data_IF_269099905354
#
_entry.id   IF_269099905354
#
_cell.length_a   1.000
_cell.length_b   1.000
_cell.length_c   1.000
_cell.angle_alpha   90.00
_cell.angle_beta   90.00
_cell.angle_gamma   90.00
#
_symmetry.space_group_name_H-M   'P 1'
#
loop_
_entity.id
_entity.type
_entity.pdbx_description
1 polymer ?
#
# COMPACT_ATOMS: atom_id res chain seq x y z
N UNK A 1 4.44 -15.97 1.92
CA UNK A 1 3.97 -16.46 3.53
C UNK A 1 2.86 -15.37 3.93
N UNK A 2 2.46 -15.74 4.67
CA UNK A 2 1.93 -14.72 5.92
C UNK A 2 2.40 -14.11 7.07
N UNK A 3 3.44 -15.62 7.04
CA UNK A 3 4.42 -15.23 8.06
C UNK A 3 5.76 -14.48 8.08
N UNK A 4 5.63 -13.59 8.52
CA UNK A 4 7.21 -11.84 8.10
C UNK A 4 8.13 -12.85 8.83
N UNK A 5 8.18 -13.70 9.90
CA UNK A 5 9.55 -14.62 10.41
C UNK A 5 10.07 -15.47 9.61
N UNK A 6 9.21 -16.11 8.59
CA UNK A 6 9.67 -17.07 7.15
C UNK A 6 9.32 -16.16 5.76
N UNK A 7 8.63 -15.21 5.54
CA UNK A 7 8.72 -14.50 4.36
C UNK A 7 9.99 -13.78 3.72
N UNK A 8 9.75 -13.15 2.76
CA UNK A 8 10.17 -12.01 1.82
C UNK A 8 9.14 -10.85 1.54
N UNK A 9 9.69 -9.79 1.24
CA UNK A 9 9.32 -9.00 0.54
C UNK A 9 10.24 -9.03 -0.49
N UNK A 10 9.28 -9.26 -2.02
CA UNK A 10 9.92 -8.83 -3.07
C UNK A 10 9.30 -7.04 -4.22
N UNK A 11 8.05 -6.67 -3.64
CA UNK A 11 7.44 -5.95 -4.08
C UNK A 11 7.08 -4.86 -2.60
N UNK A 12 6.97 -3.69 -2.68
CA UNK A 12 6.51 -2.24 -2.00
C UNK A 12 6.13 -1.25 -3.69
N UNK A 13 4.93 -1.40 -3.13
CA UNK A 13 4.08 -0.21 -4.02
C UNK A 13 3.52 0.82 -3.89
N UNK A 14 3.96 2.12 -3.63
CA UNK A 14 3.40 3.23 -2.94
C UNK A 14 2.76 4.28 -4.03
N UNK A 15 1.61 4.90 -3.69
CA UNK A 15 0.91 6.03 -4.29
C UNK A 15 1.26 7.24 -3.61
N UNK A 16 1.25 8.35 -4.46
CA UNK A 16 1.38 9.85 -3.86
C UNK A 16 -0.05 10.35 -4.77
N UNK A 17 -1.23 10.79 -3.61
CA UNK A 17 -2.06 11.68 -4.41
C UNK A 17 -1.47 13.07 -4.54
N UNK A 18 -1.84 13.71 -5.68
CA UNK A 18 -1.34 15.61 -5.68
C UNK A 18 -2.36 15.74 -6.74
N UNK A 19 -2.64 17.43 -6.53
CA UNK A 19 -3.06 18.39 -7.72
C UNK A 19 -2.14 18.72 -8.73
N UNK A 20 -3.02 18.26 -9.77
CA UNK A 20 -2.09 18.97 -11.26
C UNK A 20 -2.75 20.14 -11.19
N UNK A 21 -1.84 21.22 -11.04
CA UNK A 21 -1.99 22.81 -11.26
C UNK A 21 -2.62 22.89 -12.59
N UNK A 22 -2.36 22.28 -13.80
CA UNK A 22 -2.47 22.27 -14.98
C UNK A 22 -3.72 22.09 -15.42
N UNK A 23 -4.28 20.91 -15.26
CA UNK A 23 -5.26 21.25 -15.78
C UNK A 23 -6.43 21.37 -14.24
N UNK A 24 -6.53 21.34 -12.97
CA UNK A 24 -7.18 21.31 -11.65
C UNK A 24 -7.61 20.01 -11.59
N UNK A 25 -6.88 18.69 -11.52
CA UNK A 25 -7.55 17.82 -11.54
C UNK A 25 -6.51 16.58 -10.37
N UNK A 26 -6.77 15.81 -9.80
CA UNK A 26 -6.16 15.03 -8.81
C UNK A 26 -5.60 14.14 -9.74
N UNK A 27 -3.94 14.07 -9.40
CA UNK A 27 -3.39 12.60 -10.28
C UNK A 27 -2.67 11.68 -9.04
N UNK A 28 -2.10 10.90 -9.70
CA UNK A 28 -1.55 9.90 -8.75
C UNK A 28 0.16 9.77 -9.53
N UNK A 29 1.00 9.76 -8.82
CA UNK A 29 2.12 9.35 -8.82
C UNK A 29 2.27 7.81 -8.19
N UNK A 30 2.86 6.42 -8.94
CA UNK A 30 3.15 5.41 -8.68
C UNK A 30 5.02 5.69 -8.21
N UNK A 31 5.17 4.64 -7.29
CA UNK A 31 6.85 4.19 -7.23
C UNK A 31 6.60 2.99 -6.77
N UNK A 32 7.00 1.83 -7.51
CA UNK A 32 7.40 0.36 -6.68
C UNK A 32 8.62 0.18 -6.29
N UNK A 33 9.05 -0.18 -5.27
CA UNK A 33 10.34 -0.92 -4.85
C UNK A 33 10.18 -2.33 -4.70
N UNK A 34 10.71 -2.51 -5.68
CA UNK A 34 11.04 -4.45 -6.41
C UNK A 34 12.77 -5.00 -6.32
N UNK A 35 12.54 -6.21 -6.02
CA UNK A 35 13.62 -7.02 -6.68
C UNK A 35 14.18 -8.33 -5.65
N UNK A 36 15.27 -8.72 -6.31
CA UNK A 36 15.40 -9.90 -5.42
C UNK A 36 16.22 -9.77 -4.32
N UNK A 37 16.55 -8.47 -4.22
CA UNK A 37 17.56 -8.39 -2.82
C UNK A 37 15.91 -7.91 -1.67
N UNK A 38 16.00 -8.44 -0.76
CA UNK A 38 15.02 -7.46 0.47
C UNK A 38 15.36 -6.43 0.84
N UNK A 39 16.62 -6.45 1.27
CA UNK A 39 17.26 -5.78 2.21
C UNK A 39 17.58 -3.97 1.72
N UNK A 40 17.78 -4.18 -0.05
CA UNK A 40 18.17 -3.17 -0.83
C UNK A 40 16.78 -2.33 -0.44
N UNK A 41 15.46 -3.45 -1.27
CA UNK A 41 14.34 -2.75 -1.45
C UNK A 41 13.62 -2.15 0.17
N UNK A 42 13.98 -2.64 0.92
CA UNK A 42 13.21 -1.98 2.28
C UNK A 42 13.95 -0.63 2.88
N UNK A 43 15.61 -0.87 2.26
CA UNK A 43 16.51 0.12 2.81
C UNK A 43 16.06 1.50 1.91
N UNK A 44 15.38 1.27 0.54
CA UNK A 44 15.38 2.13 0.01
C UNK A 44 13.75 2.76 0.69
N UNK A 45 12.76 1.75 0.45
CA UNK A 45 11.39 2.32 1.47
C UNK A 45 11.93 3.00 2.44
N UNK A 46 12.47 2.99 3.62
CA UNK A 46 12.74 3.20 4.33
C UNK A 46 13.53 4.52 4.35
N UNK A 47 14.46 4.67 3.30
CA UNK A 47 14.54 6.25 2.71
C UNK A 47 13.46 7.06 2.41
N UNK A 48 12.66 6.42 1.25
CA UNK A 48 11.54 7.48 1.18
C UNK A 48 10.84 7.69 2.27
N UNK A 49 10.24 7.06 3.56
CA UNK A 49 9.92 7.49 4.23
C UNK A 49 10.14 8.52 5.39
N UNK A 50 11.66 8.09 6.18
CA UNK A 50 12.51 9.01 6.60
C UNK A 50 12.50 10.03 6.04
N UNK A 51 12.68 10.47 4.94
CA UNK A 51 13.30 11.85 4.12
C UNK A 51 11.52 12.34 3.56
N UNK A 52 10.30 12.24 3.66
CA UNK A 52 9.44 12.71 2.81
C UNK A 52 8.58 13.14 4.11
N UNK A 53 8.33 11.95 4.84
CA UNK A 53 7.27 11.65 5.50
C UNK A 53 7.82 10.97 7.43
N UNK A 54 8.94 11.94 7.63
CA UNK A 54 9.06 12.42 9.29
C UNK A 54 8.51 12.01 10.26
N UNK A 55 7.77 12.88 10.35
CA UNK A 55 6.67 13.18 10.79
C UNK A 55 5.13 12.80 10.71
N UNK A 56 4.75 11.78 11.47
CA UNK A 56 3.42 11.03 11.92
C UNK A 56 2.52 11.99 12.04
N UNK A 57 2.24 13.25 12.73
CA UNK A 57 1.14 14.07 13.08
C UNK A 57 0.71 15.11 11.35
N UNK A 58 1.65 14.72 10.50
CA UNK A 58 1.63 15.58 8.85
C UNK A 58 1.54 15.20 8.07
N UNK A 59 1.73 13.91 8.17
CA UNK A 59 1.73 12.64 7.15
C UNK A 59 0.91 11.57 7.43
N UNK A 60 -0.03 11.05 6.48
CA UNK A 60 -1.26 9.98 6.44
C UNK A 60 -0.25 8.56 5.57
N UNK A 61 -0.82 7.71 5.89
CA UNK A 61 -0.46 6.33 5.18
C UNK A 61 -1.71 5.79 4.96
N UNK A 62 -2.34 5.28 3.49
CA UNK A 62 -3.73 4.78 3.47
C UNK A 62 -3.18 3.43 2.66
N UNK A 63 -4.51 2.37 3.10
CA UNK A 63 -4.22 0.83 2.92
C UNK A 63 -5.26 0.18 2.71
N UNK A 64 -5.32 -0.65 2.34
CA UNK A 64 -6.21 -1.70 2.74
C UNK A 64 -5.79 -2.55 3.90
N UNK A 65 -6.43 -2.74 4.90
CA UNK A 65 -6.07 -3.61 6.06
C UNK A 65 -4.61 -3.89 6.47
N UNK A 66 -4.38 -2.57 6.23
CA UNK A 66 -2.90 -1.84 6.06
C UNK A 66 -2.14 -2.16 8.00
N UNK A 67 -3.07 -1.59 8.43
CA UNK A 67 -2.54 -1.58 10.42
C UNK A 67 -2.81 -3.12 10.56
N UNK A 68 -3.63 -4.34 9.93
CA UNK A 68 -3.33 -5.44 10.45
C UNK A 68 -2.46 -6.44 9.79
N UNK A 69 -2.31 -6.22 8.85
CA UNK A 69 -1.29 -7.08 7.64
C UNK A 69 0.08 -6.46 6.92
N UNK A 70 -0.12 -4.92 6.41
CA UNK A 70 0.91 -4.68 5.94
C UNK A 70 2.16 -4.00 6.60
N UNK A 71 1.68 -2.81 7.52
CA UNK A 71 2.69 -2.36 8.84
C UNK A 71 2.97 -3.39 9.44
N UNK A 72 2.26 -4.34 9.95
CA UNK A 72 3.16 -5.37 10.87
C UNK A 72 4.01 -6.04 10.06
N UNK A 73 4.29 -6.51 9.02
CA UNK A 73 4.53 -7.39 8.15
C UNK A 73 6.03 -6.50 7.70
N UNK A 74 5.60 -5.36 7.18
CA UNK A 74 7.07 -4.60 6.83
C UNK A 74 7.79 -4.13 7.96
N UNK A 75 7.35 -3.77 9.35
CA UNK A 75 8.26 -3.92 10.26
C UNK A 75 8.74 -4.85 10.68
N UNK A 76 8.43 -6.01 10.69
CA UNK A 76 8.81 -7.17 11.01
C UNK A 76 10.33 -7.51 10.13
N UNK A 77 9.85 -7.58 8.44
CA UNK A 77 10.95 -7.43 7.94
C UNK A 77 11.87 -6.81 7.98
N UNK A 78 11.46 -5.27 8.39
CA UNK A 78 12.84 -4.32 8.39
C UNK A 78 13.72 -4.94 9.51
N UNK A 79 12.90 -5.19 10.96
CA UNK A 79 14.05 -5.66 11.85
C UNK A 79 14.23 -6.96 11.86
N UNK A 80 14.12 -7.81 11.10
CA UNK A 80 15.01 -8.83 11.00
C UNK A 80 16.09 -8.88 10.01
N UNK A 81 15.75 -8.02 8.96
CA UNK A 81 16.92 -7.36 8.36
C UNK A 81 18.12 -6.46 8.92
N UNK A 82 17.64 -5.99 10.12
CA UNK A 82 18.50 -5.12 10.89
C UNK A 82 18.37 -3.71 10.72
N UNK A 83 17.31 -3.30 10.13
CA UNK A 83 16.67 -1.86 9.27
C UNK A 83 16.32 -1.17 10.12
N UNK A 84 17.01 -0.08 11.10
CA UNK A 84 16.07 0.81 11.64
C UNK A 84 14.35 1.36 11.17
N UNK A 85 13.08 1.70 11.92
CA UNK A 85 12.45 1.58 11.64
C UNK A 85 11.71 3.35 11.17
N UNK A 86 11.37 3.68 10.57
CA UNK A 86 10.88 5.24 10.09
C UNK A 86 10.03 5.53 10.74
N UNK A 87 10.27 6.89 11.75
CA UNK A 87 9.01 6.56 12.95
C UNK A 87 7.69 6.83 12.45
N UNK A 88 7.55 7.09 11.39
CA UNK A 88 5.67 7.37 10.71
C UNK A 88 5.19 5.94 10.29
N UNK A 89 5.63 4.75 10.60
CA UNK A 89 5.71 3.25 10.62
C UNK A 89 6.28 2.54 11.81
N UNK A 90 7.27 3.12 12.91
CA UNK A 90 7.40 2.53 13.97
C UNK A 90 6.52 2.55 15.15
N UNK A 91 5.13 1.69 15.18
CA UNK A 91 3.77 1.52 15.91
C UNK A 91 4.38 0.73 17.34
N UNK A 92 4.99 0.10 17.28
CA UNK A 92 5.44 -0.89 18.56
C UNK A 92 4.91 -0.67 20.11
N UNK A 93 3.89 -1.39 20.58
CA UNK A 93 4.01 -0.49 22.08
C UNK A 93 2.54 0.79 21.69
N UNK A 94 2.46 1.51 20.79
CA UNK A 94 1.69 2.66 20.08
C UNK A 94 0.00 2.12 20.10
N UNK A 95 -0.94 3.06 21.37
CA UNK A 95 -2.57 2.73 21.13
C UNK A 95 -3.26 2.76 20.28
N UNK A 96 -4.26 2.34 20.02
CA UNK A 96 -5.16 2.82 18.35
C UNK A 96 -5.09 4.43 17.99
N UNK A 97 -5.44 4.66 19.49
CA UNK A 97 -5.38 6.38 18.76
C UNK A 97 -3.60 7.29 18.75
N UNK A 98 -3.38 6.26 18.74
CA UNK A 98 -1.87 7.17 18.26
C UNK A 98 -1.79 6.53 17.19
N UNK A 99 -1.98 5.72 16.24
CA UNK A 99 -2.00 5.32 14.91
C UNK A 99 -3.35 5.69 14.11
N UNK A 100 -4.00 7.09 14.85
CA UNK A 100 -4.74 7.86 13.54
C UNK A 100 -4.12 8.28 12.18
N UNK A 101 -2.78 8.52 11.95
CA UNK A 101 -2.35 8.42 10.38
C UNK A 101 -2.56 7.25 9.78
N UNK A 102 -2.84 6.02 10.10
CA UNK A 102 -3.37 5.42 9.03
C UNK A 102 -4.55 5.46 8.79
N UNK A 103 -5.02 5.42 7.44
CA UNK A 103 -6.44 5.48 7.05
C UNK A 103 -6.30 3.93 6.65
N UNK A 104 -7.13 3.47 6.81
CA UNK A 104 -7.33 1.73 6.42
C UNK A 104 -8.82 1.91 6.51
N UNK A 105 -8.35 1.72 5.05
CA UNK A 105 -10.00 1.73 4.44
C UNK A 105 -10.89 0.48 4.47
N UNK A 106 -10.44 -0.57 5.55
CA UNK A 106 -11.31 -1.64 5.30
C UNK A 106 -11.84 -0.97 7.05
N UNK A 107 -11.27 -0.94 7.84
CA UNK A 107 -11.85 -0.28 9.14
C UNK A 107 -12.62 0.86 8.89
N UNK A 108 -12.61 1.99 7.65
CA UNK A 108 -13.93 2.81 7.07
C UNK A 108 -14.77 1.87 6.95
N UNK A 109 -14.56 1.01 6.32
CA UNK A 109 -15.97 0.03 5.42
C UNK A 109 -16.83 -0.81 6.98
N UNK A 110 -15.67 -1.04 7.36
CA UNK A 110 -16.56 -1.63 8.57
C UNK A 110 -17.66 -1.10 9.59
N UNK A 111 -17.03 0.01 9.83
CA UNK A 111 -17.90 0.98 11.04
C UNK A 111 -18.51 0.36 12.26
N UNK A 112 -17.15 -0.35 12.68
CA UNK A 112 -17.28 -0.72 13.72
C UNK A 112 -17.57 -2.34 14.13
N UNK A 113 -18.09 -3.36 13.06
CA UNK A 113 -18.11 -4.22 12.69
C UNK A 113 -17.47 -5.12 12.42
N UNK A 114 -16.73 -6.14 13.61
CA UNK A 114 -15.61 -6.64 13.89
C UNK A 114 -15.08 -8.08 13.02
N UNK A 115 -16.54 -8.53 12.65
CA UNK A 115 -16.35 -9.64 11.43
C UNK A 115 -16.68 -9.18 10.13
N UNK A 116 -16.67 -8.15 9.34
CA UNK A 116 -16.51 -8.18 8.00
C UNK A 116 -15.22 -7.56 7.55
N UNK A 117 -14.95 -8.59 6.96
CA UNK A 117 -13.81 -8.70 6.21
C UNK A 117 -13.28 -8.61 4.75
N UNK A 118 -14.18 -7.13 3.82
CA UNK A 118 -14.41 -7.42 2.34
C UNK A 118 -13.11 -6.91 1.82
N UNK A 119 -13.27 -7.63 0.56
CA UNK A 119 -12.15 -7.58 0.23
C UNK A 119 -11.65 -6.31 -0.88
N UNK A 120 -10.99 -5.93 -1.17
CA UNK A 120 -10.58 -4.58 -2.09
C UNK A 120 -11.40 -4.56 -3.37
N UNK A 121 -11.15 -5.55 -4.07
CA UNK A 121 -11.95 -6.13 -5.56
C UNK A 121 -13.73 -6.12 -4.97
N UNK A 122 -14.13 -6.61 -4.42
CA UNK A 122 -15.57 -6.58 -3.89
C UNK A 122 -15.95 -4.99 -3.34
N UNK A 123 -15.41 -4.02 -2.78
CA UNK A 123 -15.71 -2.60 -2.86
C UNK A 123 -15.24 -2.29 -3.88
N UNK A 124 -14.44 -2.42 -4.64
CA UNK A 124 -14.27 -1.88 -6.18
C UNK A 124 -15.79 -1.42 -7.16
N UNK A 125 -16.50 -3.14 -6.96
CA UNK A 125 -17.21 -3.72 -7.62
C UNK A 125 -18.79 -3.15 -7.16
N UNK A 126 -18.87 -2.91 -5.87
CA UNK A 126 -20.18 -2.29 -5.09
C UNK A 126 -20.00 -0.59 -5.80
N UNK A 127 -19.44 -0.31 -5.28
CA UNK A 127 -19.09 1.10 -5.26
C UNK A 127 -18.45 1.58 -6.65
N UNK A 128 -18.59 0.97 -7.66
CA UNK A 128 -18.82 1.34 -9.23
C UNK A 128 -17.23 2.02 -9.52
N UNK A 129 -15.79 1.68 -9.20
CA UNK A 129 -15.18 1.99 -9.69
C UNK A 129 -14.05 1.03 -10.36
N UNK A 130 -13.19 1.15 -10.97
CA UNK A 130 -12.49 0.06 -11.87
C UNK A 130 -11.83 -0.99 -10.79
N UNK A 131 -12.12 -2.02 -11.08
CA UNK A 131 -10.78 -2.73 -10.52
C UNK A 131 -10.23 -3.36 -11.00
N UNK A 132 -8.86 -3.55 -10.84
CA UNK A 132 -7.77 -3.95 -11.27
C UNK A 132 -8.16 -5.61 -11.97
N UNK A 133 -8.23 -5.38 -13.49
CA UNK A 133 -8.52 -7.10 -14.13
C UNK A 133 -7.02 -7.72 -13.78
N UNK A 134 -7.03 -8.21 -12.39
CA UNK A 134 -5.36 -8.83 -12.35
C UNK A 134 -6.04 -10.08 -13.20
N UNK A 135 -4.66 -11.06 -13.81
CA UNK A 135 -4.12 -11.84 -14.33
C UNK A 135 -3.54 -12.90 -13.21
N UNK A 136 -3.27 -12.14 -11.80
CA UNK A 136 -2.61 -12.71 -10.79
C UNK A 136 -3.28 -12.51 -9.43
N UNK A 137 -3.42 -12.88 -8.38
CA UNK A 137 -3.47 -12.66 -7.00
C UNK A 137 -2.55 -12.83 -6.41
N UNK A 138 -2.86 -12.46 -4.58
CA UNK A 138 -1.79 -12.37 -3.67
C UNK A 138 -1.10 -13.73 -3.49
N UNK A 139 -2.36 -14.48 -3.29
CA UNK A 139 -1.64 -16.29 -3.44
C UNK A 139 -0.72 -17.01 -4.53
N UNK A 140 -0.75 -15.67 -5.42
CA UNK A 140 -0.19 -16.41 -6.68
C UNK A 140 1.36 -15.57 -6.71
N UNK A 141 1.49 -14.44 -5.97
CA UNK A 141 2.54 -13.38 -5.90
C UNK A 141 4.06 -14.84 -5.89
N UNK A 142 4.07 -15.42 -4.89
CA UNK A 142 5.35 -16.86 -5.07
C UNK A 142 5.57 -17.65 -5.51
N UNK A 143 4.58 -18.36 -6.04
CA UNK A 143 4.49 -18.81 -7.70
C UNK A 143 5.24 -17.69 -8.58
N UNK A 144 4.89 -16.97 -9.43
CA UNK A 144 5.69 -15.90 -9.98
C UNK A 144 6.73 -15.46 -9.82
N UNK A 145 7.04 -15.24 -8.48
CA UNK A 145 8.37 -14.99 -8.11
C UNK A 145 9.43 -15.71 -8.52
N UNK A 146 8.53 -17.08 -7.86
CA UNK A 146 9.85 -18.64 -7.43
C UNK A 146 10.16 -18.86 -8.62
N UNK A 147 8.75 -19.36 -9.74
CA UNK A 147 8.84 -19.81 -10.82
C UNK A 147 8.87 -19.52 -12.11
N UNK A 148 8.17 -17.74 -12.02
CA UNK A 148 7.81 -17.35 -13.91
C UNK A 148 9.19 -16.34 -13.40
N UNK A 149 10.06 -16.37 -12.18
CA UNK A 149 10.53 -14.87 -12.07
C UNK A 149 9.97 -13.52 -12.25
N UNK A 150 9.01 -13.19 -12.42
CA UNK A 150 8.39 -12.08 -13.16
C UNK A 150 8.00 -11.14 -12.03
N UNK A 151 9.13 -10.29 -11.51
CA UNK A 151 9.18 -9.00 -10.95
C UNK A 151 8.06 -8.05 -11.24
N UNK A 152 8.78 -7.66 -12.51
CA UNK A 152 7.41 -6.81 -13.54
C UNK A 152 6.02 -6.85 -13.13
N UNK A 153 5.81 -8.06 -13.50
CA UNK A 153 4.16 -8.76 -13.03
C UNK A 153 4.07 -8.23 -11.75
N UNK A 154 4.47 -8.57 -10.97
CA UNK A 154 3.83 -8.69 -9.54
C UNK A 154 3.84 -7.04 -8.78
N UNK A 155 5.17 -6.02 -9.95
CA UNK A 155 5.18 -4.71 -9.11
C UNK A 155 3.96 -4.14 -10.36
N UNK A 156 3.79 -4.50 -11.28
CA UNK A 156 2.12 -4.02 -12.02
C UNK A 156 0.96 -4.38 -11.23
N UNK A 157 0.83 -5.98 -10.47
CA UNK A 157 -0.08 -5.94 -9.83
C UNK A 157 0.06 -4.98 -8.58
N UNK A 158 0.84 -4.50 -7.98
CA UNK A 158 1.03 -3.97 -6.21
C UNK A 158 0.32 -2.50 -6.71
N UNK A 159 1.35 -1.76 -8.05
CA UNK A 159 0.50 -1.01 -8.43
C UNK A 159 -0.42 -0.63 -8.88
N UNK A 160 -1.33 -1.44 -9.19
CA UNK A 160 -2.96 -1.57 -9.68
C UNK A 160 -3.89 -1.66 -8.30
N UNK A 161 -3.30 -2.39 -6.88
CA UNK A 161 -3.65 -2.21 -6.05
C UNK A 161 -3.61 -1.03 -5.19
N UNK A 162 -2.62 -0.55 -5.40
CA UNK A 162 -2.18 1.20 -4.54
C UNK A 162 -3.43 1.87 -5.24
N UNK A 163 -3.56 1.98 -6.62
CA UNK A 163 -4.46 2.44 -7.57
C UNK A 163 -5.70 2.42 -7.16
N UNK A 164 -6.21 1.03 -6.85
CA UNK A 164 -7.50 0.47 -6.84
C UNK A 164 -7.81 1.09 -4.72
N UNK A 165 -7.05 1.33 -3.73
CA UNK A 165 -6.72 1.44 -2.81
C UNK A 165 -7.24 3.30 -2.44
N UNK A 166 -6.58 3.91 -3.59
CA UNK A 166 -6.81 5.54 -3.61
C UNK A 166 -8.16 5.43 -3.89
N UNK A 167 -8.55 4.96 -4.93
CA UNK A 167 -9.97 4.65 -5.47
C UNK A 167 -11.06 4.56 -4.24
N UNK A 168 -10.64 3.83 -3.63
CA UNK A 168 -11.89 3.47 -2.42
C UNK A 168 -11.56 4.27 -1.59
N UNK A 169 -10.29 4.93 -1.11
CA UNK A 169 -10.33 5.71 -0.05
C UNK A 169 -11.29 7.08 -0.54
N UNK A 170 -11.11 7.85 -1.66
CA UNK A 170 -11.90 8.51 -2.35
C UNK A 170 -13.18 8.76 -2.69
N UNK A 171 -13.64 7.32 -3.02
CA UNK A 171 -15.14 7.03 -2.92
C UNK A 171 -15.49 7.30 -1.39
N UNK A 172 -14.95 6.49 -0.41
CA UNK A 172 -15.65 6.74 1.15
C UNK A 172 -15.53 7.95 1.73
N UNK A 173 -14.17 9.08 0.79
CA UNK A 173 -14.00 10.32 1.61
C UNK A 173 -15.57 11.13 0.81
N UNK A 174 -16.80 10.63 -0.09
CA UNK A 174 -16.79 11.31 -1.38
C UNK A 174 -16.58 12.20 -2.50
N UNK A 175 -15.09 12.18 -2.14
CA UNK A 175 -14.55 12.75 -3.13
C UNK A 175 -14.58 12.19 -4.49
N UNK A 176 -14.42 13.36 -5.93
CA UNK A 176 -14.04 12.65 -7.37
C UNK A 176 -13.08 11.99 -6.82
N UNK A 177 -13.36 10.55 -8.34
CA UNK A 177 -12.00 9.76 -8.85
C UNK A 177 -11.14 10.11 -9.25
N UNK A 178 -9.67 9.69 -9.22
CA UNK A 178 -8.84 9.94 -10.46
C UNK A 178 -9.08 9.30 -11.49
N UNK A 179 -9.05 10.01 -12.25
CA UNK A 179 -8.97 9.51 -13.53
C UNK A 179 -8.08 8.79 -13.91
N UNK A 180 -7.45 7.34 -14.56
CA UNK A 180 -6.73 6.44 -15.06
C UNK A 180 -5.91 7.04 -16.04
N UNK A 181 -6.39 8.20 -16.66
CA UNK A 181 -5.42 8.90 -17.61
C UNK A 181 -4.23 10.21 -17.07
N UNK A 182 -4.78 9.85 -15.73
CA UNK A 182 -3.84 10.85 -14.82
C UNK A 182 -2.48 9.88 -13.78
N UNK A 183 -2.29 8.65 -14.11
CA UNK A 183 -1.29 8.14 -13.47
C UNK A 183 0.08 8.03 -13.90
N UNK A 184 0.95 8.37 -13.31
CA UNK A 184 2.95 8.50 -13.46
C UNK A 184 3.51 7.60 -12.43
N UNK A 185 3.99 6.68 -13.44
CA UNK A 185 4.74 5.96 -13.27
C UNK A 185 6.50 6.05 -12.60
N UNK A 186 6.57 6.30 -11.31
CA UNK A 186 8.25 7.13 -11.18
C UNK A 186 9.26 5.91 -11.12
N UNK A 187 10.12 5.66 -11.58
CA UNK A 187 11.58 5.41 -11.55
C UNK A 187 12.25 4.79 -9.96
#
# INVERSE_FOLDING_TARGET
>A
GIYAEFGKIVCISVGFIFLDKANNTKSIKLKSFAGPDEMILLQDFAGLLTQYYPDANKSFICGHNIKEFDIPYICRRMLVNGIELPAIIDVAGKKPWETAHFLDTMEMWKFGDRKSFTSLKLLAAVLGFPSPKDDIDGSEVGRVYWEESDIDRISLYCEKDVLATAQLYLRLSLKPLLNTDSVVHVS
#
